data_IF_527244729983
#
_entry.id   IF_527244729983
#
_cell.length_a   1.000
_cell.length_b   1.000
_cell.length_c   1.000
_cell.angle_alpha   90.00
_cell.angle_beta   90.00
_cell.angle_gamma   90.00
#
_symmetry.space_group_name_H-M   'P 1'
#
loop_
_entity.id
_entity.type
_entity.pdbx_description
1 polymer ?
#
# COMPACT_ATOMS: atom_id res chain seq x y z
N UNK A 1 6.49 13.03 9.18
CA UNK A 1 6.22 13.45 7.71
C UNK A 1 4.41 13.47 7.56
N UNK A 2 4.64 14.90 8.10
CA UNK A 2 3.11 15.37 8.48
C UNK A 2 2.07 15.39 7.58
N UNK A 3 1.09 14.68 6.80
CA UNK A 3 0.14 14.58 5.83
C UNK A 3 -0.94 15.74 6.11
N UNK A 4 -1.27 16.88 5.53
CA UNK A 4 -2.58 18.09 5.99
C UNK A 4 -3.60 17.40 5.13
N UNK A 5 -4.60 17.81 5.33
CA UNK A 5 -5.82 17.76 5.15
C UNK A 5 -6.26 18.58 3.51
N UNK A 6 -6.61 17.54 2.81
CA UNK A 6 -6.88 17.76 1.38
C UNK A 6 -5.93 17.21 0.31
N UNK A 7 -4.34 17.06 0.96
CA UNK A 7 -3.59 16.13 0.40
C UNK A 7 -3.66 14.79 -0.19
N UNK A 8 -3.23 14.60 -1.53
CA UNK A 8 -3.09 13.17 -1.45
C UNK A 8 -2.00 12.49 -1.57
N UNK A 9 -2.47 10.72 -1.22
CA UNK A 9 -1.77 10.58 -0.73
C UNK A 9 -1.67 8.73 -0.84
N UNK A 10 -0.91 8.24 -0.82
CA UNK A 10 -0.88 6.53 -1.77
C UNK A 10 -0.40 5.52 -0.22
N UNK A 11 -1.62 4.09 -0.26
CA UNK A 11 -1.16 3.46 0.83
C UNK A 11 -1.14 1.92 -0.19
N UNK A 12 -0.64 0.69 0.77
CA UNK A 12 -0.60 -0.40 0.25
C UNK A 12 -1.85 -1.29 0.92
N UNK A 13 -3.19 -1.48 0.21
CA UNK A 13 -3.90 -2.50 -0.31
C UNK A 13 -3.52 -3.50 0.03
N UNK A 14 -3.88 -4.47 0.37
CA UNK A 14 -3.70 -5.90 1.01
C UNK A 14 -2.54 -6.21 0.81
N UNK A 15 -0.97 -5.46 0.90
CA UNK A 15 0.39 -5.93 0.65
C UNK A 15 0.64 -6.20 -1.06
N UNK A 16 -0.23 -5.31 -1.64
CA UNK A 16 -0.28 -5.89 -2.71
C UNK A 16 -0.87 -4.69 -3.83
N UNK A 17 -1.37 -4.12 -3.78
CA UNK A 17 -2.05 -2.76 -4.47
C UNK A 17 -1.79 -1.51 -3.54
N UNK A 18 -0.95 -0.35 -5.30
CA UNK A 18 -1.35 0.95 -4.55
C UNK A 18 -2.49 1.67 -4.50
N UNK A 19 -2.81 2.10 -3.91
CA UNK A 19 -4.21 3.29 -3.78
C UNK A 19 -3.96 4.44 -3.84
N UNK A 20 -4.78 5.36 -4.42
CA UNK A 20 -4.61 6.70 -3.51
C UNK A 20 -5.93 7.20 -3.45
N UNK A 21 -5.86 8.01 -2.44
CA UNK A 21 -6.74 8.16 -1.19
C UNK A 21 -6.20 10.14 -0.97
N UNK A 22 -7.10 10.22 -0.45
CA UNK A 22 -7.26 12.17 -0.19
C UNK A 22 -7.39 11.86 1.45
N UNK A 23 -6.66 12.71 2.06
CA UNK A 23 -6.51 12.58 3.67
C UNK A 23 -7.26 13.82 4.12
N UNK A 24 -8.39 13.32 4.83
CA UNK A 24 -9.90 14.08 5.70
C UNK A 24 -9.89 14.71 6.62
N UNK A 25 -9.01 14.08 7.56
CA UNK A 25 -8.35 14.37 9.19
C UNK A 25 -7.56 13.71 9.06
N UNK A 26 -6.72 14.40 9.85
CA UNK A 26 -5.71 13.72 11.34
C UNK A 26 -6.37 13.84 12.53
N UNK A 27 -5.72 12.36 13.61
CA UNK A 27 -5.98 12.61 15.16
C UNK A 27 -4.39 11.49 15.54
N UNK A 28 -3.38 12.17 16.06
CA UNK A 28 -2.65 11.79 16.16
C UNK A 28 -1.89 10.86 15.11
N UNK A 29 -1.25 10.33 15.03
CA UNK A 29 -0.49 9.86 14.17
C UNK A 29 -1.54 8.70 13.25
N UNK A 30 -2.77 8.80 13.49
CA UNK A 30 -3.64 8.10 12.78
C UNK A 30 -4.64 9.38 11.66
N UNK A 31 -4.14 9.20 10.68
CA UNK A 31 -5.24 9.45 9.16
C UNK A 31 -6.18 8.71 8.81
N UNK A 32 -7.52 9.57 8.40
CA UNK A 32 -8.69 8.92 7.98
C UNK A 32 -8.07 10.12 6.47
N UNK A 33 -8.38 8.46 5.57
CA UNK A 33 -8.15 9.04 4.35
C UNK A 33 -9.61 8.15 3.20
N UNK A 34 -10.12 9.53 2.29
CA UNK A 34 -11.21 9.22 1.51
C UNK A 34 -10.69 8.40 0.00
N UNK A 35 -11.46 7.37 -0.62
CA UNK A 35 -10.85 6.96 -2.03
C UNK A 35 -11.99 7.93 -2.64
N UNK A 36 -11.36 7.81 -4.05
CA UNK A 36 -11.66 8.88 -4.95
C UNK A 36 -13.62 8.27 -5.36
N UNK A 37 -13.23 6.60 -5.25
CA UNK A 37 -14.84 6.17 -5.66
C UNK A 37 -15.73 5.96 -4.27
N UNK A 38 -15.46 6.81 -3.35
CA UNK A 38 -16.18 6.77 -2.37
C UNK A 38 -15.73 5.71 -0.70
N UNK A 39 -16.53 5.40 0.28
CA UNK A 39 -15.71 5.56 1.32
C UNK A 39 -14.31 5.63 1.79
N UNK A 40 -14.00 5.09 2.89
CA UNK A 40 -12.79 5.61 3.54
C UNK A 40 -12.13 4.55 4.51
N UNK A 41 -10.89 4.56 5.18
CA UNK A 41 -9.87 4.13 5.84
C UNK A 41 -9.41 4.99 6.75
N UNK A 42 -9.24 4.26 7.82
CA UNK A 42 -7.91 5.16 8.91
C UNK A 42 -6.92 4.36 8.84
N UNK A 43 -5.63 4.58 8.47
CA UNK A 43 -4.10 3.94 8.61
C UNK A 43 -3.14 4.98 9.64
N UNK A 44 -2.21 4.34 9.97
CA UNK A 44 -1.41 4.81 11.18
C UNK A 44 -0.57 5.65 9.88
N UNK A 45 0.30 6.56 10.27
CA UNK A 45 1.39 7.65 9.31
C UNK A 45 2.43 6.59 8.39
N UNK A 46 2.99 5.62 9.11
CA UNK A 46 3.97 5.00 8.78
C UNK A 46 3.42 3.81 7.75
N UNK A 47 2.15 3.93 6.99
CA UNK A 47 1.56 3.06 6.13
C UNK A 47 0.89 3.93 4.89
N UNK A 48 1.37 5.19 4.74
CA UNK A 48 0.80 6.27 4.23
C UNK A 48 2.13 6.93 3.54
N UNK A 49 1.77 7.15 1.81
CA UNK A 49 3.60 7.15 1.18
C UNK A 49 2.88 8.94 0.18
N UNK A 50 3.76 9.35 0.15
CA UNK A 50 3.37 10.80 -0.30
C UNK A 50 3.37 10.32 -1.80
N UNK A 51 4.08 9.52 -2.49
CA UNK A 51 4.10 9.38 -3.80
C UNK A 51 4.08 7.38 -3.83
N UNK A 52 3.92 7.31 -5.36
CA UNK A 52 3.66 6.11 -5.25
C UNK A 52 4.71 4.84 -5.42
N UNK A 53 5.94 5.77 -5.88
CA UNK A 53 7.50 4.84 -6.08
C UNK A 53 7.87 4.74 -4.87
N UNK A 54 7.53 5.56 -3.56
CA UNK A 54 7.85 5.00 -2.33
C UNK A 54 7.43 4.18 -1.85
N UNK A 55 5.66 4.12 -1.97
CA UNK A 55 4.88 2.65 -1.97
C UNK A 55 5.52 1.52 -2.24
N UNK A 56 6.22 1.65 -3.73
CA UNK A 56 6.36 0.44 -4.60
C UNK A 56 7.40 -0.06 -3.87
N UNK A 57 8.58 1.12 -3.66
CA UNK A 57 9.82 0.46 -2.19
C UNK A 57 9.74 -0.59 -1.51
N UNK A 58 8.40 0.16 -1.03
CA UNK A 58 8.28 -0.85 0.14
C UNK A 58 6.89 -2.23 -0.11
N UNK A 59 6.95 -2.38 -1.20
CA UNK A 59 6.66 -3.51 -1.45
C UNK A 59 7.23 -4.59 -1.36
N UNK A 60 7.28 -5.87 -1.22
CA UNK A 60 8.66 -7.20 -1.41
C UNK A 60 8.54 -7.12 -2.84
N UNK A 61 9.30 -6.74 -3.49
CA UNK A 61 9.73 -6.88 -4.97
C UNK A 61 9.29 -8.47 -5.51
N UNK A 62 8.85 -8.35 -6.68
CA UNK A 62 8.07 -9.73 -7.45
C UNK A 62 8.50 -11.21 -6.81
N UNK A 63 8.32 -11.63 -5.62
CA UNK A 63 9.38 -13.00 -5.35
C UNK A 63 8.71 -13.81 -6.61
N UNK A 64 9.48 -13.72 -7.54
CA UNK A 64 9.67 -14.56 -8.72
C UNK A 64 9.10 -16.24 -7.70
N UNK A 65 8.17 -16.19 -8.48
CA UNK A 65 7.24 -17.44 -7.95
C UNK A 65 8.47 -18.62 -8.36
N UNK A 66 8.72 -18.95 -6.91
CA UNK A 66 9.89 -20.00 -7.22
C UNK A 66 8.69 -20.97 -7.57
N UNK A 67 8.70 -21.53 -8.91
CA UNK A 67 8.19 -22.78 -9.46
C UNK A 67 8.51 -23.92 -8.59
N UNK A 68 7.39 -24.03 -7.28
CA UNK A 68 7.81 -25.36 -6.46
C UNK A 68 8.09 -26.40 -7.24
N UNK A 69 9.17 -26.74 -7.38
CA UNK A 69 9.66 -27.95 -7.93
C UNK A 69 8.67 -29.31 -7.79
N UNK A 70 7.73 -29.74 -9.08
CA UNK A 70 6.57 -30.55 -8.56
C UNK A 70 7.25 -31.64 -8.22
N UNK A 71 6.60 -32.30 -7.23
CA UNK A 71 7.46 -33.36 -6.41
C UNK A 71 7.39 -34.52 -7.83
N UNK A 72 6.91 -34.34 -8.33
CA UNK A 72 7.10 -35.26 -10.06
C UNK A 72 8.31 -34.49 -10.77
N UNK A 73 8.99 -33.77 -10.67
CA UNK A 73 9.79 -33.66 -11.45
C UNK A 73 11.39 -34.31 -11.50
N UNK A 74 11.35 -35.72 -11.32
CA UNK A 74 12.82 -36.63 -11.48
C UNK A 74 11.92 -37.57 -12.60
N UNK A 75 13.47 -37.20 -13.59
CA UNK A 75 13.54 -38.20 -14.20
C UNK A 75 13.59 -37.92 -15.49
N UNK A 76 14.22 -36.79 -16.34
CA UNK A 76 14.80 -36.95 -18.21
C UNK A 76 16.37 -37.62 -18.32
#
# INVERSE_FOLDING_TARGET
MTYETGTEVFFIESNRIIRKATVVRRSGDFYILRFDEGGGIQLREGRIFPTREQAEATLPGEKVQKKANSPYDYWH
#
